data_IF_436046130620
#
_entry.id   IF_436046130620
#
_cell.length_a   1.000
_cell.length_b   1.000
_cell.length_c   1.000
_cell.angle_alpha   90.00
_cell.angle_beta   90.00
_cell.angle_gamma   90.00
#
_symmetry.space_group_name_H-M   'P 1'
#
loop_
_entity.id
_entity.type
_entity.pdbx_description
1 polymer ?
#
# COMPACT_ATOMS: atom_id res chain seq x y z
N UNK A 1 -7.77 -69.70 -28.91
CA UNK A 1 -8.71 -69.85 -30.39
C UNK A 1 -9.39 -68.41 -29.89
N UNK A 2 -8.77 -67.00 -30.17
CA UNK A 2 -9.10 -66.21 -31.74
C UNK A 2 -10.27 -65.18 -31.52
N UNK A 3 -10.24 -64.21 -30.96
CA UNK A 3 -11.32 -63.20 -31.38
C UNK A 3 -9.88 -62.21 -32.00
N UNK A 4 -10.31 -61.83 -33.27
CA UNK A 4 -9.78 -61.15 -33.90
C UNK A 4 -10.35 -59.39 -33.93
N UNK A 5 -9.12 -58.78 -33.46
CA UNK A 5 -8.44 -57.56 -34.62
C UNK A 5 -9.10 -56.20 -34.55
N UNK A 6 -9.07 -55.14 -33.75
CA UNK A 6 -8.62 -53.89 -34.59
C UNK A 6 -9.16 -52.99 -35.78
N UNK A 7 -10.28 -52.76 -35.18
CA UNK A 7 -10.56 -51.53 -35.83
C UNK A 7 -10.27 -50.04 -34.97
N UNK A 8 -9.30 -49.62 -35.21
CA UNK A 8 -8.25 -48.43 -34.54
C UNK A 8 -9.25 -47.44 -35.38
N UNK A 9 -10.24 -46.33 -35.24
CA UNK A 9 -10.43 -44.95 -35.96
C UNK A 9 -9.87 -44.39 -35.09
N UNK A 10 -8.72 -43.68 -35.26
CA UNK A 10 -7.90 -42.29 -35.16
C UNK A 10 -9.16 -41.30 -35.66
N UNK A 11 -9.77 -40.69 -35.25
CA UNK A 11 -9.65 -38.98 -35.02
C UNK A 11 -9.69 -37.96 -33.85
N UNK A 12 -8.50 -36.91 -33.90
CA UNK A 12 -8.96 -35.66 -33.74
C UNK A 12 -9.27 -35.50 -32.03
N UNK A 13 -7.95 -35.02 -31.62
CA UNK A 13 -7.51 -34.19 -30.74
C UNK A 13 -8.76 -33.15 -29.91
N UNK A 14 -8.70 -33.23 -28.94
CA UNK A 14 -8.79 -32.19 -27.84
C UNK A 14 -8.10 -32.37 -26.57
N UNK A 15 -7.06 -33.09 -26.46
CA UNK A 15 -6.05 -32.98 -25.26
C UNK A 15 -6.37 -31.23 -24.56
N UNK A 16 -7.11 -31.45 -23.95
CA UNK A 16 -7.27 -30.07 -23.08
C UNK A 16 -5.69 -29.67 -22.36
N UNK A 17 -4.55 -29.04 -23.25
CA UNK A 17 -3.74 -28.99 -22.63
C UNK A 17 -3.85 -27.65 -21.28
N UNK A 18 -3.64 -28.26 -20.15
CA UNK A 18 -3.47 -27.41 -18.71
C UNK A 18 -1.99 -27.07 -18.81
N UNK A 19 -1.34 -26.23 -20.50
CA UNK A 19 -0.42 -25.41 -20.08
C UNK A 19 -0.78 -24.44 -20.05
N UNK A 20 -0.11 -24.49 -18.21
CA UNK A 20 0.41 -23.35 -17.43
C UNK A 20 0.12 -22.03 -18.15
N UNK A 21 -0.97 -21.18 -17.73
CA UNK A 21 -0.96 -19.70 -17.35
C UNK A 21 -0.15 -19.29 -16.65
N UNK A 22 0.92 -18.88 -17.76
CA UNK A 22 1.49 -18.09 -17.08
C UNK A 22 1.30 -17.12 -16.99
N UNK A 23 0.17 -16.70 -15.51
CA UNK A 23 -0.09 -15.34 -15.05
C UNK A 23 1.09 -14.91 -15.31
N UNK A 24 1.84 -13.86 -16.48
CA UNK A 24 2.59 -12.83 -16.08
C UNK A 24 2.03 -11.89 -15.14
N UNK A 25 2.08 -12.20 -13.95
CA UNK A 25 2.19 -11.46 -12.85
C UNK A 25 3.51 -10.44 -13.62
N UNK A 26 3.01 -9.25 -14.20
CA UNK A 26 3.70 -7.82 -14.21
C UNK A 26 3.95 -7.21 -12.82
N UNK A 27 4.43 -8.31 -12.17
CA UNK A 27 4.83 -7.57 -10.43
C UNK A 27 5.50 -6.68 -10.66
N UNK A 28 4.85 -5.45 -10.99
CA UNK A 28 5.44 -4.39 -10.87
C UNK A 28 5.79 -4.27 -9.30
N UNK A 29 7.50 -4.69 -9.13
CA UNK A 29 8.32 -4.67 -8.28
C UNK A 29 8.53 -3.94 -7.47
N UNK A 30 7.80 -3.35 -6.48
CA UNK A 30 7.31 -2.21 -5.77
C UNK A 30 8.41 -2.00 -4.30
N UNK A 31 9.64 -1.41 -4.63
CA UNK A 31 10.85 -1.22 -3.85
C UNK A 31 10.73 -0.05 -2.88
N UNK A 32 11.92 -0.36 -1.66
CA UNK A 32 11.49 0.07 -0.89
C UNK A 32 11.80 2.13 -0.86
N UNK A 33 12.16 2.56 -1.88
CA UNK A 33 12.70 3.77 -2.65
C UNK A 33 11.21 4.09 -3.13
N UNK A 34 10.00 3.00 -3.82
CA UNK A 34 9.07 3.75 -4.40
C UNK A 34 8.23 3.66 -2.91
N UNK A 35 8.25 3.25 -1.98
CA UNK A 35 7.61 3.93 -0.98
C UNK A 35 7.66 4.94 -0.24
N UNK A 36 8.64 5.72 0.00
CA UNK A 36 9.64 6.70 0.06
C UNK A 36 8.62 8.11 -1.06
N UNK A 37 9.14 8.11 -2.14
CA UNK A 37 8.55 8.78 -2.82
C UNK A 37 6.80 8.86 -2.77
N UNK A 38 6.12 7.80 -2.49
CA UNK A 38 4.76 7.56 -2.80
C UNK A 38 4.49 9.16 -1.37
N UNK A 39 5.35 8.82 0.12
CA UNK A 39 5.18 9.13 1.22
C UNK A 39 5.65 11.02 0.85
N UNK A 40 6.19 11.25 -0.29
CA UNK A 40 6.61 12.65 -0.18
C UNK A 40 5.19 13.45 -1.34
N UNK A 41 5.12 12.60 -2.18
CA UNK A 41 4.16 12.94 -3.28
C UNK A 41 2.39 13.12 -2.90
N UNK A 42 2.71 11.78 -1.38
CA UNK A 42 1.49 12.40 -0.53
C UNK A 42 1.56 13.60 0.09
N UNK A 43 2.60 14.46 0.42
CA UNK A 43 2.74 15.48 1.54
C UNK A 43 2.57 16.61 0.50
N UNK A 44 3.57 16.39 -0.61
CA UNK A 44 3.74 17.37 -1.27
C UNK A 44 1.83 17.79 -2.14
N UNK A 45 1.06 17.09 -2.38
CA UNK A 45 0.01 17.05 -3.06
C UNK A 45 -0.96 17.54 -1.85
N UNK A 46 -0.91 17.15 -0.76
CA UNK A 46 -1.59 17.63 0.65
C UNK A 46 -1.31 19.42 1.06
N UNK A 47 0.14 19.33 0.93
CA UNK A 47 0.70 20.70 1.06
C UNK A 47 0.30 21.87 0.04
N UNK A 48 0.42 21.38 -1.25
CA UNK A 48 -0.29 22.14 -2.51
C UNK A 48 -1.69 22.62 -2.15
N UNK A 49 -2.94 21.95 -1.71
CA UNK A 49 -4.18 21.88 -1.51
C UNK A 49 -4.59 23.01 -0.26
N UNK A 50 -3.73 22.86 1.20
CA UNK A 50 -3.92 23.28 2.20
C UNK A 50 -3.53 24.62 1.90
N UNK A 51 -2.05 25.40 1.31
CA UNK A 51 -1.52 26.24 1.23
C UNK A 51 -2.51 27.17 0.14
N UNK A 52 -3.86 26.91 -0.68
CA UNK A 52 -3.99 27.40 -1.52
C UNK A 52 -5.94 27.50 -0.82
N UNK A 53 -5.93 26.54 -0.14
CA UNK A 53 -7.29 26.20 0.78
C UNK A 53 -8.02 27.38 1.59
N UNK A 54 -8.76 28.76 1.43
CA UNK A 54 -8.65 30.03 2.38
C UNK A 54 -9.39 29.25 3.72
N UNK A 55 -9.46 30.21 4.87
CA UNK A 55 -10.38 29.76 6.04
C UNK A 55 -11.86 30.00 5.44
N UNK A 56 -12.37 28.78 5.70
CA UNK A 56 -13.81 28.66 5.70
C UNK A 56 -14.43 27.71 4.24
N UNK A 57 -13.34 27.41 3.89
CA UNK A 57 -13.60 26.08 2.78
C UNK A 57 -13.78 24.90 3.15
N UNK A 58 -14.02 23.94 4.20
CA UNK A 58 -14.45 23.07 4.79
C UNK A 58 -14.07 21.89 3.64
N UNK A 59 -14.99 21.48 3.02
CA UNK A 59 -15.48 20.40 1.87
C UNK A 59 -13.87 19.88 1.32
N UNK A 60 -12.75 21.12 0.56
CA UNK A 60 -11.59 21.13 -0.09
C UNK A 60 -10.43 20.29 0.97
N UNK A 61 -10.69 21.09 2.33
CA UNK A 61 -9.90 20.32 3.44
C UNK A 61 -9.80 18.82 3.57
N UNK A 62 -11.50 18.82 3.75
CA UNK A 62 -11.73 17.35 3.98
C UNK A 62 -10.94 16.63 2.92
N UNK A 63 -11.78 16.53 1.67
CA UNK A 63 -11.07 16.08 0.68
C UNK A 63 -9.45 16.02 0.71
N UNK A 64 -8.64 16.87 0.75
CA UNK A 64 -7.44 16.85 0.89
C UNK A 64 -7.07 15.69 2.01
N UNK A 65 -7.22 15.68 3.10
CA UNK A 65 -7.24 15.06 4.58
C UNK A 65 -7.54 13.97 3.92
N UNK A 66 -8.78 13.53 3.50
CA UNK A 66 -9.14 12.15 3.21
C UNK A 66 -8.41 11.41 2.09
N UNK A 67 -7.50 12.47 0.79
CA UNK A 67 -7.48 11.95 0.29
C UNK A 67 -5.33 11.70 0.65
N UNK A 68 -4.46 12.48 1.59
CA UNK A 68 -3.28 12.48 2.50
C UNK A 68 -3.67 10.60 3.34
N UNK A 69 -4.38 10.56 3.65
CA UNK A 69 -4.95 9.31 4.73
C UNK A 69 -5.16 8.19 3.99
N UNK A 70 -5.70 7.94 2.74
CA UNK A 70 -5.99 7.29 1.67
C UNK A 70 -4.35 6.64 1.11
N UNK A 71 -3.73 8.11 0.71
CA UNK A 71 -2.39 7.76 0.53
C UNK A 71 -1.09 6.52 1.84
N UNK A 72 -1.92 7.37 2.92
CA UNK A 72 -1.20 6.63 4.00
C UNK A 72 -1.60 5.30 4.08
N UNK A 73 -3.15 4.88 4.20
CA UNK A 73 -3.19 3.73 4.08
C UNK A 73 -2.60 2.72 3.16
N UNK A 74 -2.68 3.46 1.73
CA UNK A 74 -1.67 2.63 0.36
C UNK A 74 -0.44 2.35 0.89
N UNK A 75 0.11 3.20 1.86
CA UNK A 75 1.74 3.11 1.64
C UNK A 75 1.70 2.33 3.05
N UNK A 76 0.98 1.68 3.62
CA UNK A 76 1.16 0.43 4.89
C UNK A 76 0.50 -0.46 4.36
N UNK A 77 -0.30 -0.67 3.26
CA UNK A 77 -0.17 -2.00 2.80
C UNK A 77 0.66 -2.32 1.73
N UNK A 78 1.40 -0.91 1.27
CA UNK A 78 2.67 -1.69 0.43
C UNK A 78 3.79 -2.19 1.41
N UNK A 79 3.66 -1.46 2.73
CA UNK A 79 4.89 -1.79 3.80
C UNK A 79 4.59 -3.13 4.11
N UNK A 80 3.47 -3.57 4.85
CA UNK A 80 3.25 -4.94 4.67
C UNK A 80 3.83 -5.64 3.97
N UNK A 81 3.28 -5.50 2.61
CA UNK A 81 3.53 -6.62 1.22
C UNK A 81 5.40 -6.74 1.36
N UNK A 82 5.87 -5.65 1.75
CA UNK A 82 7.16 -5.40 1.46
C UNK A 82 7.77 -5.86 2.44
N UNK A 83 7.72 -5.92 3.73
CA UNK A 83 7.90 -6.41 4.93
C UNK A 83 7.68 -8.25 4.69
N UNK A 84 6.67 -8.52 4.63
CA UNK A 84 6.41 -10.08 4.43
C UNK A 84 7.46 -11.20 3.23
N UNK A 85 8.15 -10.39 2.20
CA UNK A 85 8.80 -10.55 0.75
C UNK A 85 10.35 -10.66 1.41
N UNK A 86 10.63 -9.45 2.49
CA UNK A 86 12.14 -9.67 2.95
C UNK A 86 12.51 -10.76 3.94
N UNK A 87 13.43 -11.03 3.82
CA UNK A 87 13.99 -12.69 4.45
C UNK A 87 14.70 -11.99 5.61
N UNK A 88 15.25 -10.22 5.68
CA UNK A 88 15.87 -9.91 7.11
C UNK A 88 14.92 -9.69 7.75
N UNK A 89 15.25 -9.78 9.18
CA UNK A 89 14.31 -9.22 10.36
C UNK A 89 14.89 -7.53 10.21
N UNK A 90 16.22 -7.30 9.59
CA UNK A 90 17.09 -5.85 9.57
C UNK A 90 15.85 -5.44 8.74
N UNK A 91 16.09 -5.64 7.77
CA UNK A 91 15.37 -5.25 6.43
C UNK A 91 13.70 -5.19 6.53
N UNK A 92 13.12 -6.18 7.22
CA UNK A 92 11.58 -5.66 8.10
C UNK A 92 11.59 -4.75 9.25
N UNK A 93 12.51 -4.57 9.99
CA UNK A 93 12.62 -3.32 10.78
C UNK A 93 12.89 -1.65 9.80
N UNK A 94 13.75 -1.75 8.66
CA UNK A 94 14.06 -0.81 8.17
C UNK A 94 12.73 -0.69 7.19
N UNK A 95 11.66 -1.57 7.03
CA UNK A 95 10.73 -1.46 5.99
C UNK A 95 9.57 -0.80 7.17
N UNK A 96 9.38 -0.72 8.28
CA UNK A 96 8.61 -0.69 9.23
C UNK A 96 9.01 0.74 10.01
N UNK A 97 10.64 1.02 9.78
CA UNK A 97 10.66 2.50 10.55
C UNK A 97 10.66 3.41 8.91
N UNK A 98 10.79 3.18 8.32
CA UNK A 98 9.91 3.96 6.92
C UNK A 98 8.53 4.33 7.09
N UNK A 99 7.83 3.08 7.18
CA UNK A 99 6.07 3.10 7.61
C UNK A 99 6.03 4.27 8.67
N UNK A 100 6.79 4.27 9.51
CA UNK A 100 6.41 5.06 10.57
C UNK A 100 6.94 6.79 10.25
N UNK A 101 8.51 7.12 9.70
CA UNK A 101 8.65 8.76 9.16
C UNK A 101 7.53 8.90 8.32
N UNK A 102 6.84 8.47 7.50
CA UNK A 102 5.84 8.55 6.31
C UNK A 102 4.38 9.19 7.59
N UNK A 103 3.94 8.22 8.64
CA UNK A 103 3.10 8.57 9.21
C UNK A 103 3.17 9.75 10.45
N UNK A 104 4.82 9.98 10.83
CA UNK A 104 5.57 11.11 11.58
C UNK A 104 4.93 12.51 11.10
N UNK A 105 5.70 12.55 9.40
CA UNK A 105 5.72 13.63 8.46
C UNK A 105 3.69 13.89 8.23
N UNK A 106 3.50 12.83 7.81
CA UNK A 106 1.44 13.02 8.18
C UNK A 106 0.95 13.38 8.66
N UNK A 107 1.27 13.15 9.95
CA UNK A 107 0.83 13.51 11.39
C UNK A 107 0.96 15.00 11.71
N UNK A 108 2.36 15.88 11.17
CA UNK A 108 3.21 16.92 11.22
C UNK A 108 2.33 17.88 10.69
N UNK A 109 1.91 17.67 9.33
CA UNK A 109 1.47 18.35 8.65
C UNK A 109 0.03 18.62 9.45
N UNK A 110 -0.90 17.88 9.71
CA UNK A 110 -2.24 17.62 10.15
C UNK A 110 -2.17 18.15 11.35
N UNK A 111 -1.40 17.94 12.31
CA UNK A 111 -1.89 18.37 13.63
C UNK A 111 -2.14 20.11 14.22
N UNK A 112 -1.57 21.19 13.06
CA UNK A 112 -1.61 22.62 13.31
C UNK A 112 -2.85 22.95 12.69
N UNK A 113 -3.17 21.85 11.71
CA UNK A 113 -4.67 22.37 11.32
C UNK A 113 -5.71 21.88 12.17
N UNK A 114 -5.64 21.46 13.55
CA UNK A 114 -6.18 20.21 14.64
C UNK A 114 -7.18 21.75 15.66
N UNK A 115 -6.06 22.58 15.97
CA UNK A 115 -6.59 23.70 16.95
C UNK A 115 -7.47 24.63 15.58
N UNK A 116 -7.58 24.79 14.52
CA UNK A 116 -8.68 25.66 14.06
C UNK A 116 -9.42 24.87 13.06
N UNK A 117 -9.61 24.04 13.18
CA UNK A 117 -11.08 22.50 11.99
C UNK A 117 -10.70 21.35 13.21
N UNK A 118 -11.55 21.38 13.59
CA UNK A 118 -11.85 20.01 14.36
C UNK A 118 -11.71 18.73 13.57
N UNK A 119 -12.70 19.13 12.26
CA UNK A 119 -12.74 17.81 11.20
C UNK A 119 -11.40 17.48 11.02
N UNK A 120 -10.55 17.93 11.16
CA UNK A 120 -8.60 17.27 11.07
C UNK A 120 -8.35 16.06 12.23
N UNK A 121 -8.83 16.46 13.10
CA UNK A 121 -8.96 15.48 14.47
C UNK A 121 -9.16 13.83 14.42
N UNK A 122 -10.18 13.53 13.46
CA UNK A 122 -10.33 12.12 13.08
C UNK A 122 -9.43 11.51 11.85
N UNK A 123 -8.52 12.67 10.87
CA UNK A 123 -7.83 12.18 9.86
C UNK A 123 -6.19 12.14 10.69
N UNK A 124 -6.04 13.06 11.84
CA UNK A 124 -4.83 12.49 12.82
C UNK A 124 -4.63 11.38 13.43
N UNK A 125 -5.94 10.92 14.12
CA UNK A 125 -6.24 10.20 14.58
C UNK A 125 -5.68 8.68 14.10
N UNK A 126 -6.80 8.24 12.95
CA UNK A 126 -5.98 7.37 12.36
C UNK A 126 -4.42 7.35 11.56
N UNK A 127 -4.11 8.49 11.43
CA UNK A 127 -2.64 8.57 10.86
C UNK A 127 -1.68 7.83 12.24
N UNK A 128 -2.48 8.20 13.44
CA UNK A 128 -1.57 7.93 14.41
C UNK A 128 -1.80 6.24 14.63
N UNK A 129 -2.56 5.96 14.30
CA UNK A 129 -3.40 4.35 14.38
C UNK A 129 -2.16 3.48 13.19
N UNK A 130 -2.16 3.99 12.16
CA UNK A 130 -1.21 3.38 11.13
C UNK A 130 0.38 3.44 11.66
N UNK A 131 0.97 4.73 12.86
CA UNK A 131 1.95 5.06 12.88
C UNK A 131 2.56 3.85 14.28
N UNK A 132 1.60 3.99 15.29
CA UNK A 132 1.41 2.84 16.05
C UNK A 132 1.66 1.31 16.00
N UNK A 133 0.18 0.98 14.62
CA UNK A 133 0.69 -0.30 14.23
C UNK A 133 2.36 -0.70 13.16
N UNK A 134 2.56 0.38 12.94
CA UNK A 134 3.72 -0.04 11.92
C UNK A 134 5.18 -0.05 13.27
N UNK A 135 5.06 0.92 13.78
CA UNK A 135 5.87 0.69 15.43
C UNK A 135 5.88 -0.28 16.41
N UNK A 136 4.78 -0.80 16.17
CA UNK A 136 5.02 -1.94 17.34
C UNK A 136 5.46 -3.13 16.03
N UNK A 137 5.27 -3.08 14.68
CA UNK A 137 5.45 -4.42 13.57
C UNK A 137 7.53 -4.12 13.74
N UNK A 138 7.44 -3.15 14.33
CA UNK A 138 9.16 -2.68 13.84
C UNK A 138 10.12 -3.22 15.27
N UNK A 139 9.27 -2.96 16.22
CA UNK A 139 9.91 -3.50 17.86
C UNK A 139 9.51 -5.18 17.66
N UNK A 140 8.62 -5.94 17.18
CA UNK A 140 8.78 -7.39 16.56
C UNK A 140 9.85 -7.49 16.12
N UNK A 141 10.64 -6.88 15.28
CA UNK A 141 12.05 -7.11 14.54
C UNK A 141 13.15 -6.58 14.75
N UNK A 142 13.15 -5.46 15.98
CA UNK A 142 14.14 -4.95 16.47
C UNK A 142 15.19 -6.08 17.34
#
# INVERSE_FOLDING_TARGET
>A
MTLPEFQAHERRFRQVDLRAETVYNAGMTFELVDLEELGEKALQDFHEVVTRTPPGRSAELEQALAGLLAKVEFAYGVAARLAQRERTLEGTAAIWAKMVAICDESAAQVKPLEAQRPESKASLDRILDYRNAAEKRRQLHS
#
